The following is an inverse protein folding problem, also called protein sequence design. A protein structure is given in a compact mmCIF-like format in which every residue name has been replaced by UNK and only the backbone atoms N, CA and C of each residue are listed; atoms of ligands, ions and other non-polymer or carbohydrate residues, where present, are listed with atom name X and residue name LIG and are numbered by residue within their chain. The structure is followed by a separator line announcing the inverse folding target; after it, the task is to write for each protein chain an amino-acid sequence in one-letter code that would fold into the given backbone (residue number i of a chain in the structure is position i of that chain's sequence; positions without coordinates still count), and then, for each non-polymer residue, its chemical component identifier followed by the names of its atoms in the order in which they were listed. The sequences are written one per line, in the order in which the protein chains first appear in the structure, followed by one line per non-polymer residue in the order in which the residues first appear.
data_IF_377872865265
#
_entry.id   IF_377872865265
#
_cell.length_a   1.000
_cell.length_b   1.000
_cell.length_c   1.000
_cell.angle_alpha   90.00
_cell.angle_beta   90.00
_cell.angle_gamma   90.00
#
_symmetry.space_group_name_H-M   'P 1'
#
loop_
_entity.id
_entity.type
_entity.pdbx_description
1 polymer ?
#
# COMPACT_ATOMS: atom_id res chain seq x y z
N UNK A 1 -7.80 -8.91 1.00
CA UNK A 1 -8.39 -7.62 1.28
C UNK A 1 -6.83 -6.68 2.01
N UNK A 2 -6.69 -5.70 1.19
CA UNK A 2 -5.60 -4.43 1.31
C UNK A 2 -6.06 -3.26 2.61
N UNK A 3 -4.98 -2.94 3.13
CA UNK A 3 -5.88 -1.53 3.91
C UNK A 3 -4.73 -0.55 3.56
N UNK A 4 -4.49 0.67 2.95
CA UNK A 4 -3.71 1.88 2.76
C UNK A 4 -3.86 2.60 3.97
N UNK A 5 -2.32 3.06 4.80
CA UNK A 5 -2.37 3.62 5.71
C UNK A 5 -1.50 4.75 5.37
N UNK A 6 -2.21 5.94 5.31
CA UNK A 6 -1.40 7.38 5.12
C UNK A 6 -0.97 8.56 5.89
N UNK A 7 -0.39 9.44 5.99
CA UNK A 7 0.00 10.69 6.56
C UNK A 7 -1.09 11.82 5.84
N UNK A 8 -1.92 11.99 7.29
CA UNK A 8 -2.91 13.31 7.17
C UNK A 8 -2.14 14.31 7.16
N UNK A 9 -1.12 14.36 8.11
CA UNK A 9 -0.75 16.03 8.04
C UNK A 9 -0.01 16.20 6.61
N UNK A 10 0.68 15.47 6.32
CA UNK A 10 1.41 15.74 4.79
C UNK A 10 0.64 16.07 3.59
N UNK A 11 -0.51 15.69 3.87
CA UNK A 11 -1.75 15.95 2.35
C UNK A 11 -1.46 14.51 1.74
N UNK A 12 -0.87 13.33 2.05
CA UNK A 12 -0.76 12.04 1.26
C UNK A 12 -2.01 11.21 0.99
N UNK A 13 -3.20 11.79 1.96
CA UNK A 13 -4.84 11.35 1.05
C UNK A 13 -4.82 10.85 -0.17
N UNK A 14 -4.80 12.29 -1.32
CA UNK A 14 -5.30 11.95 -3.00
C UNK A 14 -4.08 10.62 -3.08
N UNK A 15 -2.94 10.57 -3.00
CA UNK A 15 -2.39 9.41 -3.11
C UNK A 15 -2.95 7.80 -2.63
N UNK A 16 -3.27 8.11 -1.62
CA UNK A 16 -3.71 6.67 -0.90
C UNK A 16 -5.25 6.69 -1.51
N UNK A 17 -6.34 7.47 -1.83
CA UNK A 17 -6.99 7.44 -2.73
C UNK A 17 -7.58 6.85 -3.99
N UNK A 18 -6.32 7.40 -4.81
CA UNK A 18 -5.68 7.16 -6.24
C UNK A 18 -5.22 5.80 -5.83
N UNK A 19 -4.23 5.10 -5.01
CA UNK A 19 -4.26 3.75 -4.93
C UNK A 19 -5.25 2.80 -4.26
N UNK A 20 -6.21 3.26 -3.72
CA UNK A 20 -7.26 2.35 -3.45
C UNK A 20 -8.04 2.44 -4.61
N UNK A 21 -8.56 3.51 -5.16
CA UNK A 21 -9.29 3.31 -6.35
C UNK A 21 -8.53 1.92 -7.79
N UNK A 22 -7.42 2.84 -7.78
CA UNK A 22 -6.64 1.16 -8.89
C UNK A 22 -7.16 0.09 -8.41
N UNK A 23 -6.33 -0.30 -6.91
CA UNK A 23 -6.63 -1.66 -6.42
C UNK A 23 -8.17 -2.03 -6.30
N UNK A 24 -8.68 -1.47 -6.55
CA UNK A 24 -10.15 -1.80 -6.30
C UNK A 24 -10.60 -2.29 -7.58
N UNK A 25 -9.89 -1.38 -8.92
CA UNK A 25 -10.70 -1.62 -10.11
C UNK A 25 -9.98 -3.15 -10.61
N UNK A 26 -8.79 -2.86 -9.89
CA UNK A 26 -7.80 -4.22 -10.27
C UNK A 26 -8.13 -5.42 -9.79
N UNK A 27 -9.71 -5.28 -8.99
CA UNK A 27 -10.26 -6.84 -8.34
C UNK A 27 -9.75 -6.67 -7.06
N UNK A 28 -9.00 -6.03 -6.43
CA UNK A 28 -7.97 -5.83 -5.16
C UNK A 28 -8.49 -5.44 -3.86
N UNK A 29 -9.79 -5.99 -3.32
CA UNK A 29 -10.66 -5.04 -2.40
C UNK A 29 -9.58 -4.28 -1.62
N UNK A 30 -9.67 -2.93 -1.23
CA UNK A 30 -8.59 -2.26 -0.63
C UNK A 30 -9.72 -1.14 0.25
N UNK A 31 -9.09 -0.53 1.26
CA UNK A 31 -9.30 0.73 2.60
C UNK A 31 -8.40 1.62 2.60
N UNK A 32 -8.46 3.12 2.55
CA UNK A 32 -7.37 3.46 3.26
C UNK A 32 -8.20 4.08 4.49
N UNK A 33 -6.70 4.35 5.35
CA UNK A 33 -6.84 5.22 6.62
C UNK A 33 -6.22 5.71 6.60
N UNK A 34 -5.91 6.75 8.01
CA UNK A 34 -4.96 7.69 8.16
C UNK A 34 -4.46 7.05 9.39
N UNK A 35 -3.12 7.01 8.80
CA UNK A 35 -1.87 6.67 9.99
C UNK A 35 -0.69 7.43 10.51
N UNK A 36 0.22 7.29 10.49
CA UNK A 36 1.49 7.98 11.29
C UNK A 36 1.96 9.09 10.35
N UNK A 37 2.40 10.14 11.02
CA UNK A 37 3.18 10.94 10.70
C UNK A 37 3.99 10.46 9.64
N UNK A 38 4.28 10.50 8.11
CA UNK A 38 5.18 10.44 7.19
C UNK A 38 4.57 8.93 6.65
N UNK A 39 3.51 8.42 6.97
CA UNK A 39 3.22 7.12 6.58
C UNK A 39 2.70 6.85 5.17
N UNK A 40 3.36 6.43 4.54
CA UNK A 40 2.60 4.88 3.52
C UNK A 40 2.66 3.74 3.16
N UNK A 41 2.08 3.36 3.45
CA UNK A 41 2.22 1.86 3.50
C UNK A 41 0.97 0.96 3.44
N UNK A 42 0.90 -0.47 2.41
CA UNK A 42 -0.04 -1.01 2.26
C UNK A 42 -0.36 -2.12 3.41
N UNK A 43 -1.37 -2.64 3.68
CA UNK A 43 -1.19 -3.81 4.42
C UNK A 43 -2.00 -5.03 3.69
N UNK A 44 -1.62 -6.09 4.09
CA UNK A 44 -2.47 -7.32 3.63
C UNK A 44 -3.28 -8.09 4.78
N UNK A 45 -4.16 -8.00 5.02
CA UNK A 45 -5.31 -8.81 6.09
C UNK A 45 -5.41 -10.64 5.78
N UNK A 46 -4.22 -11.10 6.67
CA UNK A 46 -3.74 -12.57 6.75
C UNK A 46 -4.22 -13.22 7.84
N UNK A 47 -5.11 -14.05 7.34
CA UNK A 47 -5.74 -14.68 9.17
C UNK A 47 -5.65 -14.20 9.99
N UNK A 48 -7.17 -12.98 9.74
CA UNK A 48 -7.48 -11.78 10.41
C UNK A 48 -6.18 -10.86 10.70
N UNK A 49 -5.70 -11.00 10.64
CA UNK A 49 -4.69 -10.02 10.85
C UNK A 49 -4.00 -9.26 9.78
N UNK A 50 -3.41 -7.27 10.11
CA UNK A 50 -2.76 -6.66 8.90
C UNK A 50 -1.72 -7.19 9.07
N UNK A 51 -1.02 -7.56 7.82
CA UNK A 51 0.45 -7.35 8.21
C UNK A 51 0.50 -6.77 7.05
N UNK A 52 2.20 -5.69 7.35
CA UNK A 52 3.21 -4.63 6.36
C UNK A 52 3.16 -5.58 4.92
N UNK A 53 3.09 -4.66 3.65
CA UNK A 53 3.07 -5.41 2.72
C UNK A 53 3.90 -5.29 1.96
N UNK A 54 4.04 -3.55 1.49
CA UNK A 54 4.47 -2.33 1.18
C UNK A 54 4.88 -1.35 1.67
N UNK A 55 6.02 -0.62 2.21
CA UNK A 55 6.30 -0.21 2.58
C UNK A 55 6.97 1.46 1.89
N UNK A 56 6.36 2.55 1.81
CA UNK A 56 7.32 3.72 1.00
C UNK A 56 7.89 4.11 1.67
N UNK A 57 9.18 4.28 1.13
CA UNK A 57 10.22 5.66 2.08
C UNK A 57 9.28 6.94 2.15
N UNK A 58 10.32 7.53 2.86
CA UNK A 58 9.55 8.83 3.34
C UNK A 58 9.70 9.65 2.20
N UNK A 59 8.80 10.37 1.64
CA UNK A 59 8.49 11.21 0.77
C UNK A 59 8.38 10.81 -0.49
N UNK A 60 7.92 9.51 -0.70
CA UNK A 60 7.66 8.14 -1.51
C UNK A 60 6.10 7.80 -1.55
N UNK A 61 5.77 7.05 -2.97
CA UNK A 61 4.17 6.73 -2.67
C UNK A 61 4.10 5.04 -3.06
N UNK A 62 3.53 4.47 -3.19
CA UNK A 62 3.02 3.06 -3.97
C UNK A 62 2.29 2.96 -5.10
N UNK A 63 2.76 2.86 -5.62
CA UNK A 63 1.61 2.47 -7.07
C UNK A 63 0.98 0.95 -7.07
N UNK A 64 -0.13 1.21 -8.15
CA UNK A 64 -0.69 -0.29 -8.32
C UNK A 64 0.70 -1.07 -8.89
N UNK A 65 1.39 -0.88 -9.89
CA UNK A 65 2.35 -1.62 -10.79
C UNK A 65 3.17 -2.24 -9.38
N UNK A 66 3.20 -1.72 -8.52
CA UNK A 66 4.51 -2.43 -7.52
C UNK A 66 3.87 -3.48 -6.63
N UNK A 67 2.35 -3.25 -6.07
CA UNK A 67 0.98 -4.32 -5.99
C UNK A 67 1.14 -5.51 -6.71
N UNK A 68 0.65 -5.03 -7.97
CA UNK A 68 1.10 -6.11 -8.65
C UNK A 68 1.95 -7.09 -9.25
N UNK A 69 3.18 -6.42 -8.90
CA UNK A 69 4.23 -7.03 -9.18
C UNK A 69 4.53 -8.01 -7.92
N UNK A 70 4.66 -7.58 -6.86
CA UNK A 70 4.56 -8.40 -5.85
C UNK A 70 3.58 -9.63 -5.65
N UNK A 71 2.33 -8.99 -5.89
CA UNK A 71 1.53 -10.25 -6.14
C UNK A 71 1.92 -11.56 -7.18
N UNK A 72 2.23 -11.30 -8.21
CA UNK A 72 2.62 -12.17 -9.24
C UNK A 72 4.12 -12.45 -8.69
N UNK A 73 5.11 -11.97 -8.24
CA UNK A 73 6.46 -12.84 -8.03
C UNK A 73 6.19 -13.87 -6.83
N UNK A 74 4.58 -13.42 -5.85
CA UNK A 74 5.10 -13.91 -4.72
C UNK A 74 5.80 -13.95 -3.83
N UNK A 75 6.59 -12.54 -4.12
CA UNK A 75 7.84 -12.20 -3.12
C UNK A 75 7.41 -11.91 -1.70
N UNK A 76 8.61 -12.67 -1.09
CA UNK A 76 8.01 -12.29 0.68
C UNK A 76 9.01 -11.58 0.99
N UNK A 77 10.04 -10.84 0.21
CA UNK A 77 11.02 -9.97 0.90
C UNK A 77 10.11 -8.26 0.96
N UNK A 78 10.89 -7.27 0.92
CA UNK A 78 11.28 -5.94 0.89
C UNK A 78 10.70 -5.79 -0.56
N UNK A 79 9.64 -4.81 -1.02
CA UNK A 79 10.05 -4.57 -2.16
C UNK A 79 10.62 -3.43 -2.51
N UNK A 80 12.15 -3.96 -2.57
CA UNK A 80 13.58 -2.61 -2.51
C UNK A 80 13.78 -3.04 -4.31
N UNK A 81 13.96 -2.21 -4.01
CA UNK A 81 14.21 -1.64 -5.68
C UNK A 81 14.64 -3.26 -6.38
N UNK A 82 14.68 -3.48 -6.00
CA UNK A 82 15.18 -4.33 -6.63
C UNK A 82 15.43 -3.90 -7.64
N UNK A 83 15.18 -3.85 -7.54
CA UNK A 83 15.19 -3.94 -8.61
C UNK A 83 15.40 -3.60 -8.65
#
# INVERSE_FOLDING_TARGET
MFKIKYCGSWNYKPQAESLSVDMNNAGLSTIFEEGDKGQFEVFESRQGDWQSYITAGHGSFITLSQVERKLISGWNGPDSAEN
#
